data_IF_534123259770
#
_entry.id   IF_534123259770
#
_cell.length_a   1.000
_cell.length_b   1.000
_cell.length_c   1.000
_cell.angle_alpha   90.00
_cell.angle_beta   90.00
_cell.angle_gamma   90.00
#
_symmetry.space_group_name_H-M   'P 1'
#
loop_
_entity.id
_entity.type
_entity.pdbx_description
1 polymer ?
#
# COMPACT_ATOMS: atom_id res chain seq x y z
N UNK A 1 19.62 16.03 -15.85
CA UNK A 1 20.96 15.34 -15.42
C UNK A 1 20.70 14.03 -15.61
N UNK A 2 19.60 13.08 -15.16
CA UNK A 2 19.12 12.04 -14.84
C UNK A 2 19.12 11.22 -16.66
N UNK A 3 18.18 12.24 -17.50
CA UNK A 3 18.18 11.81 -18.86
C UNK A 3 19.33 11.40 -19.98
N UNK A 4 20.55 12.70 -19.51
CA UNK A 4 21.41 12.25 -20.08
C UNK A 4 22.77 11.59 -20.00
N UNK A 5 22.50 11.13 -19.22
CA UNK A 5 23.30 10.16 -18.16
C UNK A 5 22.63 8.56 -18.51
N UNK A 6 21.60 8.54 -18.55
CA UNK A 6 20.68 7.29 -19.41
C UNK A 6 20.64 7.50 -20.46
N UNK A 7 20.80 8.44 -21.52
CA UNK A 7 21.35 8.48 -22.56
C UNK A 7 22.72 7.80 -22.69
N UNK A 8 23.36 8.65 -22.30
CA UNK A 8 24.88 8.29 -22.74
C UNK A 8 24.82 6.30 -22.63
N UNK A 9 24.21 5.97 -21.46
CA UNK A 9 24.43 4.70 -21.22
C UNK A 9 23.71 4.07 -22.41
N UNK A 10 22.34 4.55 -22.91
CA UNK A 10 21.59 3.39 -23.65
C UNK A 10 22.69 3.56 -25.24
N UNK A 11 23.66 4.61 -25.90
CA UNK A 11 24.17 4.41 -26.80
C UNK A 11 25.11 3.72 -26.38
N UNK A 12 25.25 3.68 -25.39
CA UNK A 12 26.78 2.56 -25.22
C UNK A 12 26.59 1.41 -25.80
N UNK A 13 25.29 0.72 -24.82
CA UNK A 13 24.68 -0.14 -25.09
C UNK A 13 24.37 -1.05 -26.80
N UNK A 14 24.12 0.21 -28.00
CA UNK A 14 23.26 0.68 -28.83
C UNK A 14 21.98 0.00 -28.70
N UNK A 15 21.52 1.11 -28.05
CA UNK A 15 20.10 0.83 -27.56
C UNK A 15 19.01 1.76 -27.29
N UNK A 16 18.04 2.39 -27.64
CA UNK A 16 16.76 3.41 -27.72
C UNK A 16 15.97 2.67 -26.14
N UNK A 17 16.25 3.45 -25.41
CA UNK A 17 15.06 2.91 -24.31
C UNK A 17 14.10 4.11 -24.15
N UNK A 18 12.83 3.53 -23.95
CA UNK A 18 11.84 4.14 -23.59
C UNK A 18 11.77 4.82 -22.26
N UNK A 19 11.05 5.91 -22.14
CA UNK A 19 11.09 6.83 -21.02
C UNK A 19 9.72 7.37 -21.06
N UNK A 20 8.96 7.40 -19.43
CA UNK A 20 7.79 8.63 -18.98
C UNK A 20 8.63 9.17 -18.18
N UNK A 21 8.55 10.78 -18.49
CA UNK A 21 8.90 11.97 -17.87
C UNK A 21 8.33 12.30 -16.59
N UNK A 22 8.67 12.22 -15.62
CA UNK A 22 7.83 12.78 -14.29
C UNK A 22 7.72 13.99 -14.03
N UNK A 23 6.65 14.86 -13.96
CA UNK A 23 6.49 16.00 -13.63
C UNK A 23 5.87 15.94 -12.24
N UNK A 24 6.34 17.09 -11.46
CA UNK A 24 6.54 17.64 -10.26
C UNK A 24 5.40 18.42 -9.95
N UNK A 25 4.02 18.18 -10.02
CA UNK A 25 2.78 19.46 -10.02
C UNK A 25 2.33 19.80 -8.60
N UNK A 26 3.38 19.27 -7.75
CA UNK A 26 2.92 19.62 -6.05
C UNK A 26 3.27 18.15 -5.03
N UNK A 27 3.72 17.67 -5.67
CA UNK A 27 4.14 16.39 -4.76
C UNK A 27 5.29 16.32 -4.20
N UNK A 28 6.19 17.34 -4.19
CA UNK A 28 7.55 18.02 -3.87
C UNK A 28 8.82 16.64 -3.48
N UNK A 29 8.85 15.06 -4.44
CA UNK A 29 9.14 14.30 -4.48
C UNK A 29 10.30 14.01 -5.65
N UNK A 30 9.67 14.03 -6.46
CA UNK A 30 10.72 13.81 -8.05
C UNK A 30 10.02 14.63 -9.34
N UNK A 31 10.79 15.11 -10.62
CA UNK A 31 10.29 15.34 -11.40
C UNK A 31 10.82 16.30 -11.54
N UNK A 32 10.09 17.06 -13.19
CA UNK A 32 10.28 18.54 -13.46
C UNK A 32 9.19 19.36 -12.53
N UNK A 33 9.26 20.71 -12.17
CA UNK A 33 9.00 21.32 -11.79
C UNK A 33 8.24 22.33 -12.56
N UNK A 34 7.40 22.52 -13.33
CA UNK A 34 7.15 24.01 -14.07
C UNK A 34 6.39 24.59 -13.16
N UNK A 35 6.59 26.03 -13.17
CA UNK A 35 6.02 27.17 -12.91
C UNK A 35 5.09 27.83 -13.78
N UNK A 36 3.61 26.57 -13.58
CA UNK A 36 2.66 27.57 -14.72
C UNK A 36 2.41 28.83 -14.55
N UNK A 37 2.72 29.67 -13.67
CA UNK A 37 2.18 31.32 -13.24
C UNK A 37 3.48 31.77 -13.64
N UNK A 38 4.26 31.97 -13.88
CA UNK A 38 5.45 32.50 -14.28
C UNK A 38 6.06 32.18 -16.00
N UNK A 39 5.65 32.77 -17.09
CA UNK A 39 5.57 32.28 -18.62
C UNK A 39 7.39 32.12 -18.51
N UNK A 40 8.67 32.87 -18.32
CA UNK A 40 9.90 32.12 -18.52
C UNK A 40 10.12 31.20 -17.66
N UNK A 41 9.46 30.86 -16.77
CA UNK A 41 9.70 29.27 -15.61
C UNK A 41 9.04 28.12 -16.67
N UNK A 42 7.89 28.66 -17.22
CA UNK A 42 7.29 27.36 -18.08
C UNK A 42 8.08 27.19 -19.08
N UNK A 43 8.20 27.97 -19.98
CA UNK A 43 8.93 27.84 -21.59
C UNK A 43 10.21 27.44 -21.07
N UNK A 44 11.14 28.14 -19.92
CA UNK A 44 12.32 26.83 -19.34
C UNK A 44 12.06 24.89 -19.27
N UNK A 45 11.26 25.02 -18.82
CA UNK A 45 10.72 23.71 -18.75
C UNK A 45 10.45 22.93 -19.94
N UNK A 46 9.80 23.72 -20.80
CA UNK A 46 8.85 23.46 -21.95
C UNK A 46 10.41 22.70 -22.97
N UNK A 47 11.30 23.90 -22.46
CA UNK A 47 12.74 23.48 -23.35
C UNK A 47 13.75 22.41 -23.19
N UNK A 48 13.41 22.33 -21.75
CA UNK A 48 14.19 21.07 -21.12
C UNK A 48 13.51 19.63 -21.37
N UNK A 49 12.01 19.79 -21.76
CA UNK A 49 11.73 18.53 -22.30
C UNK A 49 11.92 18.28 -23.48
N UNK A 50 12.30 19.32 -24.45
CA UNK A 50 12.75 19.36 -25.94
C UNK A 50 13.55 18.72 -25.90
N UNK A 51 14.92 19.61 -25.17
CA UNK A 51 16.09 18.78 -24.81
C UNK A 51 15.99 17.17 -24.57
N UNK A 52 15.11 16.70 -23.69
CA UNK A 52 15.24 15.79 -23.25
C UNK A 52 14.68 14.04 -24.26
N UNK A 53 13.56 15.27 -25.38
CA UNK A 53 12.63 14.43 -26.55
C UNK A 53 14.07 13.85 -27.73
N UNK A 54 15.00 14.85 -27.72
CA UNK A 54 15.99 14.91 -28.62
C UNK A 54 16.83 14.12 -28.61
N UNK A 55 17.15 13.39 -27.24
CA UNK A 55 18.14 12.47 -27.12
C UNK A 55 18.02 11.14 -27.82
N UNK A 56 19.13 11.43 -28.30
CA UNK A 56 18.73 9.40 -29.58
C UNK A 56 19.32 8.36 -28.53
N UNK A 57 19.47 8.17 -27.47
CA UNK A 57 19.12 6.99 -26.99
C UNK A 57 17.91 6.68 -25.99
N UNK A 58 17.17 7.96 -26.15
CA UNK A 58 15.82 7.91 -25.40
C UNK A 58 14.95 8.28 -26.37
N UNK A 59 13.65 7.28 -25.87
CA UNK A 59 12.15 7.27 -26.85
C UNK A 59 11.17 8.11 -25.86
N UNK A 60 10.73 9.41 -25.62
CA UNK A 60 9.82 9.69 -24.67
C UNK A 60 8.71 9.25 -25.63
N UNK A 61 8.17 8.16 -24.38
CA UNK A 61 6.79 7.76 -24.41
C UNK A 61 5.79 7.93 -23.69
N UNK A 62 5.68 8.80 -22.89
CA UNK A 62 4.88 8.73 -21.87
C UNK A 62 5.30 9.92 -20.57
N UNK A 63 4.47 10.93 -20.21
CA UNK A 63 3.93 11.89 -19.40
C UNK A 63 3.62 11.98 -17.93
N UNK A 64 3.45 12.34 -16.70
CA UNK A 64 2.84 11.71 -16.09
C UNK A 64 3.44 12.60 -14.83
N UNK A 65 2.57 12.92 -13.88
CA UNK A 65 2.64 13.54 -12.42
C UNK A 65 1.89 12.61 -11.48
N UNK A 66 1.77 12.80 -10.34
CA UNK A 66 1.55 11.56 -8.57
C UNK A 66 1.10 12.81 -8.04
N UNK A 67 -0.50 12.55 -7.70
CA UNK A 67 -1.01 13.67 -6.80
C UNK A 67 -0.78 13.28 -5.14
N UNK A 68 -0.61 14.11 -4.22
CA UNK A 68 -0.33 14.14 -2.96
C UNK A 68 -1.35 13.64 -1.81
N UNK A 69 -2.92 13.69 -2.20
CA UNK A 69 -3.63 14.23 -1.46
C UNK A 69 -5.35 13.78 -2.39
N UNK A 70 -4.80 12.84 -3.21
CA UNK A 70 -6.07 12.24 -3.79
C UNK A 70 -6.83 11.09 -3.01
N UNK A 71 -6.61 10.77 -1.74
CA UNK A 71 -6.90 9.90 -1.12
C UNK A 71 -7.41 10.50 0.26
N UNK A 72 -7.32 12.35 0.08
CA UNK A 72 -7.92 12.88 1.19
C UNK A 72 -9.57 12.96 0.88
N UNK A 73 -10.19 13.68 2.21
CA UNK A 73 -11.24 14.21 2.21
C UNK A 73 -11.44 15.36 0.98
N UNK A 74 -10.57 16.06 1.54
CA UNK A 74 -10.50 17.20 0.65
C UNK A 74 -9.68 17.04 -1.07
N UNK A 75 -10.50 17.24 -2.00
CA UNK A 75 -10.01 16.86 -3.63
C UNK A 75 -9.26 18.50 -4.10
N UNK A 76 -9.37 19.24 -3.39
CA UNK A 76 -8.80 20.47 -4.00
C UNK A 76 -7.24 20.89 -4.74
N UNK A 77 -6.57 20.16 -3.46
CA UNK A 77 -5.10 19.90 -3.91
C UNK A 77 -4.50 19.07 -5.18
N UNK A 78 -5.61 17.88 -5.08
CA UNK A 78 -5.81 17.11 -6.24
C UNK A 78 -5.52 17.79 -7.38
N UNK A 79 -7.13 18.64 -7.22
CA UNK A 79 -7.37 19.31 -8.67
C UNK A 79 -6.38 20.33 -9.46
N UNK A 80 -5.95 21.05 -8.05
CA UNK A 80 -4.25 21.97 -8.25
C UNK A 80 -3.51 21.37 -8.59
N UNK A 81 -3.14 20.53 -8.53
CA UNK A 81 -1.99 19.71 -8.84
C UNK A 81 -2.24 19.17 -10.50
N UNK A 82 -4.01 18.90 -11.23
CA UNK A 82 -4.12 18.70 -12.21
C UNK A 82 -3.85 19.67 -13.11
N UNK A 83 -4.59 20.58 -12.67
CA UNK A 83 -4.36 21.81 -13.73
C UNK A 83 -2.63 22.44 -13.28
N UNK A 84 -2.16 22.10 -12.54
CA UNK A 84 -0.57 22.59 -13.34
C UNK A 84 -0.35 21.65 -14.51
N UNK A 85 -0.38 20.14 -14.00
CA UNK A 85 -0.49 19.19 -15.09
C UNK A 85 -1.00 20.00 -16.47
N UNK A 86 -1.88 19.96 -16.46
CA UNK A 86 -2.60 20.23 -17.84
C UNK A 86 -2.38 21.22 -18.43
N UNK A 87 -1.98 22.67 -17.81
CA UNK A 87 -1.28 23.57 -18.33
C UNK A 87 -0.07 23.64 -18.74
N UNK A 88 0.63 22.54 -18.51
CA UNK A 88 2.10 21.97 -18.94
C UNK A 88 1.51 21.27 -20.08
N UNK A 89 0.86 20.26 -19.77
CA UNK A 89 0.64 19.45 -21.35
C UNK A 89 0.29 20.51 -22.50
N UNK A 90 -0.59 21.56 -22.14
CA UNK A 90 -1.07 22.42 -23.53
C UNK A 90 0.11 23.55 -23.64
N UNK A 91 1.00 23.53 -23.45
CA UNK A 91 2.37 24.34 -23.38
C UNK A 91 3.41 23.27 -23.85
N UNK A 92 3.48 22.29 -23.88
CA UNK A 92 4.42 21.04 -24.45
C UNK A 92 3.63 20.91 -25.76
N UNK A 93 2.41 21.00 -25.67
CA UNK A 93 1.50 20.73 -27.22
C UNK A 93 1.68 21.61 -28.24
N UNK A 94 1.26 23.27 -27.65
CA UNK A 94 1.74 24.21 -28.18
C UNK A 94 3.13 24.60 -28.62
N UNK A 95 3.85 24.26 -27.90
CA UNK A 95 5.48 24.03 -29.10
C UNK A 95 5.90 22.72 -29.70
N UNK A 96 4.53 22.13 -30.29
CA UNK A 96 5.05 20.60 -30.96
C UNK A 96 5.81 19.60 -30.34
N UNK A 97 5.84 19.70 -29.00
CA UNK A 97 6.19 18.42 -28.09
C UNK A 97 5.31 17.24 -28.37
N UNK A 98 5.83 16.10 -29.05
CA UNK A 98 4.87 15.14 -28.28
C UNK A 98 5.25 13.98 -27.36
N UNK A 99 4.62 14.14 -26.26
CA UNK A 99 4.82 13.51 -24.97
C UNK A 99 3.98 12.12 -24.87
N UNK A 100 3.85 11.15 -25.92
CA UNK A 100 2.72 10.46 -25.54
C UNK A 100 1.86 10.06 -24.74
N UNK A 101 2.16 8.61 -24.10
CA UNK A 101 1.07 8.82 -23.28
C UNK A 101 1.17 9.33 -21.38
N UNK A 102 0.09 10.19 -21.73
CA UNK A 102 -0.26 11.22 -20.54
C UNK A 102 -1.23 10.29 -19.08
N UNK A 103 -0.58 10.45 -17.71
CA UNK A 103 -1.32 9.71 -17.20
C UNK A 103 -0.60 10.46 -15.92
N UNK A 104 -1.75 10.44 -14.71
CA UNK A 104 -2.19 11.31 -13.07
C UNK A 104 -2.58 10.32 -12.60
N UNK A 105 -3.61 9.73 -12.57
CA UNK A 105 -4.47 9.08 -11.16
C UNK A 105 -3.55 7.70 -11.17
N UNK A 106 -3.34 7.88 -9.74
CA UNK A 106 -3.26 6.53 -8.62
C UNK A 106 -4.53 6.13 -8.05
N UNK A 107 -4.72 5.06 -7.20
CA UNK A 107 -5.54 4.06 -7.26
C UNK A 107 -7.18 5.00 -6.16
N UNK A 108 -6.78 6.20 -5.63
CA UNK A 108 -7.81 7.38 -4.92
C UNK A 108 -7.79 8.00 -6.22
N UNK A 109 -7.27 8.31 -7.25
CA UNK A 109 -7.72 9.65 -8.04
C UNK A 109 -8.42 8.31 -9.25
N UNK A 110 -7.94 7.44 -9.22
CA UNK A 110 -8.98 6.61 -10.28
C UNK A 110 -10.55 6.47 -9.85
N UNK A 111 -10.50 6.35 -8.47
CA UNK A 111 -11.94 6.03 -8.25
C UNK A 111 -12.93 7.63 -8.05
N UNK A 112 -11.99 8.85 -7.43
CA UNK A 112 -12.67 9.86 -7.30
C UNK A 112 -12.69 10.84 -8.11
N UNK A 113 -11.37 10.95 -9.10
CA UNK A 113 -11.47 12.05 -10.05
C UNK A 113 -11.29 11.60 -11.64
N UNK A 114 -12.69 10.90 -12.23
CA UNK A 114 -12.19 10.10 -13.33
C UNK A 114 -11.74 11.51 -14.62
N UNK A 115 -11.83 12.56 -14.71
CA UNK A 115 -11.01 13.38 -15.42
C UNK A 115 -9.83 13.58 -15.40
N UNK A 116 -8.97 12.94 -14.61
CA UNK A 116 -7.47 12.34 -14.26
C UNK A 116 -7.20 11.63 -14.71
N UNK A 117 -8.17 10.45 -15.49
CA UNK A 117 -7.48 9.09 -16.05
C UNK A 117 -6.80 9.05 -17.65
N UNK A 118 -7.27 10.79 -17.89
CA UNK A 118 -6.33 10.78 -19.42
C UNK A 118 -6.19 9.31 -20.35
N UNK A 119 -4.70 9.07 -20.53
CA UNK A 119 -4.67 7.83 -21.50
C UNK A 119 -4.37 6.54 -21.05
N UNK A 120 -3.86 6.60 -19.83
CA UNK A 120 -3.51 5.25 -18.71
C UNK A 120 -3.79 5.57 -16.91
N UNK A 121 -3.53 4.67 -16.11
CA UNK A 121 -4.38 4.91 -14.71
C UNK A 121 -3.25 3.99 -14.30
N UNK A 122 -2.91 4.24 -13.11
CA UNK A 122 -1.69 4.04 -12.43
C UNK A 122 -2.22 3.05 -11.09
N UNK A 123 -3.32 1.97 -10.95
CA UNK A 123 -4.01 1.42 -9.98
C UNK A 123 -2.82 0.86 -9.00
N UNK A 124 -2.12 1.22 -7.79
CA UNK A 124 -1.28 0.48 -7.02
C UNK A 124 -2.29 -0.43 -5.45
N UNK A 125 -3.01 -0.13 -4.95
CA UNK A 125 -3.10 -0.25 -3.66
C UNK A 125 -4.78 -1.10 -4.24
N UNK A 126 -5.58 -0.58 -5.08
CA UNK A 126 -6.55 -0.86 -5.61
C UNK A 126 -6.36 -2.65 -6.31
N UNK A 127 -5.70 -2.88 -6.71
CA UNK A 127 -4.81 -4.02 -7.40
C UNK A 127 -5.06 -5.39 -6.28
N UNK A 128 -4.79 -5.09 -5.54
CA UNK A 128 -4.57 -5.58 -4.35
C UNK A 128 -6.13 -5.72 -3.57
N UNK A 129 -7.19 -5.41 -3.95
CA UNK A 129 -8.62 -4.93 -3.21
C UNK A 129 -8.83 -4.23 -2.52
N UNK A 130 -7.94 -3.59 -1.83
CA UNK A 130 -7.69 -2.56 -1.08
C UNK A 130 -8.19 -0.85 -1.03
N UNK A 131 -8.93 0.07 -0.39
CA UNK A 131 -9.02 1.36 -0.53
C UNK A 131 -8.44 1.89 -0.27
N UNK A 132 -7.51 3.04 -1.16
CA UNK A 132 -5.92 3.74 -0.78
C UNK A 132 -6.53 4.38 0.80
N UNK A 133 -7.71 4.63 1.35
CA UNK A 133 -8.23 5.69 2.28
C UNK A 133 -9.61 5.36 2.73
N UNK A 134 -10.33 5.67 4.15
CA UNK A 134 -11.60 5.66 4.04
C UNK A 134 -12.25 6.87 3.87
N UNK A 135 -11.43 7.86 3.31
CA UNK A 135 -12.59 8.96 2.71
C UNK A 135 -12.48 8.70 1.17
N UNK A 136 -12.35 7.84 0.31
CA UNK A 136 -12.42 7.49 -0.71
C UNK A 136 -13.85 7.00 -1.18
N UNK A 137 -14.96 7.22 -2.15
CA UNK A 137 -16.03 6.82 -2.25
C UNK A 137 -16.27 5.38 -2.85
N UNK A 138 -16.31 5.05 -1.21
CA UNK A 138 -16.65 3.12 -1.74
C UNK A 138 -18.04 2.75 -2.54
N UNK A 139 -19.05 3.42 -2.93
CA UNK A 139 -19.84 3.51 -3.52
C UNK A 139 -19.65 2.90 -5.05
N UNK A 140 -18.93 3.98 -5.50
CA UNK A 140 -18.17 3.64 -7.10
C UNK A 140 -17.26 2.15 -7.66
N UNK A 141 -16.82 1.69 -6.78
CA UNK A 141 -16.18 0.41 -7.31
C UNK A 141 -15.96 -0.38 -5.76
N UNK A 142 -16.53 -1.86 -5.96
CA UNK A 142 -16.54 -2.91 -5.36
C UNK A 142 -14.97 -3.70 -5.37
N UNK A 143 -14.08 -3.48 -4.12
CA UNK A 143 -12.87 -4.02 -4.06
C UNK A 143 -12.96 -5.00 -3.60
N UNK A 144 -12.02 -6.44 -3.95
CA UNK A 144 -12.27 -7.48 -2.90
C UNK A 144 -10.54 -7.69 -2.27
N UNK A 145 -10.48 -7.95 -1.63
CA UNK A 145 -8.86 -7.94 -0.89
C UNK A 145 -8.27 -9.77 -1.61
N UNK A 146 -6.82 -9.49 -2.16
CA UNK A 146 -6.49 -10.24 -2.86
C UNK A 146 -5.58 -11.27 -1.73
N UNK A 147 -5.45 -10.52 -0.65
CA UNK A 147 -4.42 -11.04 0.31
C UNK A 147 -5.46 -12.30 1.08
N UNK A 148 -4.81 -13.22 1.77
CA UNK A 148 -5.04 -13.58 3.26
C UNK A 148 -3.38 -14.14 3.78
N UNK A 149 -4.06 -13.37 4.93
CA UNK A 149 -2.32 -14.04 5.95
C UNK A 149 -3.04 -15.42 6.59
N UNK A 150 -2.45 -16.31 6.68
CA UNK A 150 -3.07 -17.89 7.75
C UNK A 150 -1.87 -18.19 8.17
N UNK A 151 -2.21 -18.76 9.37
CA UNK A 151 -1.11 -19.75 10.62
C UNK A 151 -2.18 -21.30 11.18
N UNK A 152 -1.17 -22.04 11.47
CA UNK A 152 -1.50 -22.79 12.78
C UNK A 152 -1.19 -22.48 13.92
N UNK A 153 -2.37 -22.85 15.03
CA UNK A 153 -2.23 -23.45 16.36
C UNK A 153 -1.25 -24.05 16.15
N UNK A 154 -0.42 -23.84 17.51
CA UNK A 154 1.22 -25.08 17.94
C UNK A 154 0.57 -26.09 18.50
N UNK A 155 -0.17 -25.23 19.82
CA UNK A 155 -0.42 -25.75 21.30
C UNK A 155 -1.96 -25.05 21.44
N UNK A 156 -2.85 -25.94 22.29
CA UNK A 156 -4.07 -25.47 23.19
C UNK A 156 -3.75 -25.17 24.06
N UNK A 157 -3.78 -25.25 25.57
CA UNK A 157 -3.75 -25.09 26.73
C UNK A 157 -4.72 -24.42 27.77
N UNK A 158 -5.11 -25.51 28.59
CA UNK A 158 -5.73 -24.05 30.19
C UNK A 158 -5.21 -23.79 30.78
N UNK A 159 -5.40 -22.72 31.23
CA UNK A 159 -4.32 -21.90 32.31
C UNK A 159 -5.52 -21.25 33.43
N UNK A 160 -5.45 -21.35 34.52
CA UNK A 160 -5.80 -21.04 35.82
C UNK A 160 -5.52 -19.28 35.74
N UNK A 161 -6.71 -18.80 36.00
CA UNK A 161 -6.85 -17.30 36.12
C UNK A 161 -5.30 -17.09 37.16
N UNK A 162 -4.67 -15.62 37.12
CA UNK A 162 -3.21 -15.12 37.26
C UNK A 162 -2.77 -15.66 36.58
N UNK A 163 -2.66 -16.54 35.77
CA UNK A 163 -1.51 -17.39 34.66
C UNK A 163 -1.04 -15.83 34.05
N UNK A 164 0.22 -15.59 33.67
CA UNK A 164 0.86 -15.22 33.18
C UNK A 164 1.16 -14.73 31.67
N UNK A 165 1.13 -14.11 30.55
CA UNK A 165 1.28 -14.88 29.15
C UNK A 165 2.41 -14.33 28.88
N UNK A 166 3.29 -14.34 27.75
CA UNK A 166 4.62 -14.17 27.08
C UNK A 166 5.55 -13.22 27.89
N UNK A 167 6.48 -12.73 27.19
CA UNK A 167 7.76 -11.72 27.93
C UNK A 167 7.27 -10.59 28.59
N UNK A 168 7.72 -10.04 29.93
CA UNK A 168 7.40 -9.23 30.55
C UNK A 168 6.19 -9.03 31.20
N UNK A 169 5.62 -10.42 30.67
CA UNK A 169 3.97 -10.44 31.83
C UNK A 169 2.94 -9.61 31.92
N UNK A 170 2.93 -9.07 30.16
CA UNK A 170 2.02 -7.84 30.30
C UNK A 170 0.91 -8.13 30.53
N UNK A 171 0.36 -9.33 30.15
CA UNK A 171 -0.87 -10.25 30.45
C UNK A 171 -1.14 -11.00 31.44
N UNK A 172 -2.20 -10.94 32.23
CA UNK A 172 -2.27 -12.17 33.22
C UNK A 172 -4.07 -12.60 32.97
N UNK A 173 -4.48 -13.79 32.83
CA UNK A 173 -5.28 -14.62 32.90
C UNK A 173 -6.33 -13.77 33.94
N UNK A 174 -7.09 -12.64 33.69
CA UNK A 174 -8.55 -12.59 34.96
C UNK A 174 -9.49 -14.03 35.19
N UNK A 175 -9.50 -14.76 34.32
CA UNK A 175 -10.35 -16.24 34.65
C UNK A 175 -9.51 -17.30 34.19
N UNK A 176 -9.98 -18.75 34.57
CA UNK A 176 -9.38 -19.60 33.82
C UNK A 176 -9.68 -19.56 32.61
N UNK A 177 -8.86 -19.40 31.49
CA UNK A 177 -9.37 -19.71 30.23
C UNK A 177 -8.18 -20.87 29.21
N UNK A 178 -8.37 -20.70 28.15
CA UNK A 178 -7.32 -21.55 26.96
C UNK A 178 -6.54 -20.81 26.14
N UNK A 179 -5.35 -20.50 26.35
CA UNK A 179 -4.47 -19.99 25.35
C UNK A 179 -3.89 -21.13 23.76
N UNK A 180 -4.16 -20.62 22.79
CA UNK A 180 -3.45 -20.91 21.51
C UNK A 180 -2.21 -20.55 21.51
N UNK A 181 -1.35 -20.91 20.84
CA UNK A 181 -0.09 -20.57 20.00
C UNK A 181 -0.07 -20.57 19.18
N UNK A 182 0.11 -19.32 18.64
CA UNK A 182 -0.39 -19.56 16.89
C UNK A 182 1.72 -19.73 16.43
N UNK A 183 2.23 -19.93 15.00
CA UNK A 183 2.74 -20.55 14.52
C UNK A 183 3.15 -19.09 13.52
N UNK A 184 3.38 -17.89 14.14
CA UNK A 184 3.55 -16.66 13.51
C UNK A 184 3.97 -15.68 14.50
N UNK A 185 4.79 -14.22 14.24
CA UNK A 185 5.29 -13.10 14.66
C UNK A 185 5.63 -12.32 14.39
N UNK A 186 6.82 -11.77 15.09
CA UNK A 186 7.03 -10.33 14.07
C UNK A 186 8.41 -10.98 12.95
N UNK A 187 9.18 -11.60 13.23
CA UNK A 187 10.01 -12.21 11.88
C UNK A 187 9.09 -12.83 10.59
N UNK A 188 7.92 -12.93 11.18
CA UNK A 188 6.81 -13.03 9.77
C UNK A 188 6.42 -11.75 8.99
N UNK A 189 6.79 -10.91 9.55
CA UNK A 189 5.91 -9.15 9.23
C UNK A 189 4.93 -9.28 10.17
N UNK A 190 4.48 -10.03 11.21
CA UNK A 190 3.71 -8.96 12.01
C UNK A 190 4.10 -8.22 13.20
N UNK A 191 3.57 -7.07 13.10
CA UNK A 191 4.42 -6.24 14.05
C UNK A 191 3.89 -6.08 15.48
N UNK A 192 5.35 -5.96 16.34
CA UNK A 192 5.37 -6.43 17.79
C UNK A 192 4.32 -5.32 18.23
N UNK A 193 3.59 -4.21 17.91
CA UNK A 193 2.95 -3.14 18.13
C UNK A 193 1.91 -3.68 18.79
N UNK A 194 1.27 -4.73 17.89
CA UNK A 194 -0.38 -5.62 18.05
C UNK A 194 -0.05 -6.15 19.37
N UNK A 195 0.67 -6.69 20.14
CA UNK A 195 1.06 -6.97 21.53
C UNK A 195 -0.42 -6.44 22.65
N UNK A 196 -1.16 -7.17 22.80
CA UNK A 196 -2.39 -6.54 23.67
C UNK A 196 -3.55 -5.83 22.78
N UNK A 197 -3.11 -6.10 21.29
CA UNK A 197 -4.50 -4.80 20.59
C UNK A 197 -5.23 -5.47 19.78
N UNK A 198 -4.59 -6.69 19.56
CA UNK A 198 -5.13 -6.98 17.72
C UNK A 198 -5.67 -8.43 17.82
N UNK A 199 -6.44 -8.85 17.09
CA UNK A 199 -7.21 -10.14 17.31
C UNK A 199 -7.07 -10.90 16.01
N UNK A 200 -6.93 -12.25 16.20
CA UNK A 200 -6.94 -13.54 14.75
C UNK A 200 -8.05 -14.16 15.11
N UNK A 201 -8.63 -14.59 13.65
CA UNK A 201 -9.92 -15.59 13.78
C UNK A 201 -8.99 -16.83 13.89
N UNK A 202 -10.16 -17.49 14.87
CA UNK A 202 -9.96 -19.36 15.02
C UNK A 202 -11.68 -19.58 15.05
N UNK A 203 -11.88 -21.10 14.34
CA UNK A 203 -12.78 -21.54 14.68
C UNK A 203 -13.93 -20.35 14.46
N UNK A 204 -13.43 -19.51 13.39
CA UNK A 204 -14.64 -18.15 13.31
C UNK A 204 -14.97 -17.41 13.99
N UNK A 205 -14.35 -17.49 15.19
CA UNK A 205 -14.49 -16.37 16.31
C UNK A 205 -13.23 -15.05 16.55
N UNK A 206 -12.92 -14.25 16.59
CA UNK A 206 -12.28 -13.53 16.93
C UNK A 206 -10.93 -13.91 18.59
N UNK A 207 -10.23 -13.98 18.39
CA UNK A 207 -9.25 -14.60 19.57
C UNK A 207 -8.50 -13.29 20.09
N UNK A 208 -8.45 -13.34 20.86
CA UNK A 208 -7.53 -11.72 21.10
C UNK A 208 -6.09 -12.22 21.18
N UNK A 209 -5.12 -11.20 20.51
CA UNK A 209 -3.57 -11.49 21.37
C UNK A 209 -3.47 -11.08 22.28
N UNK A 210 -2.63 -12.01 23.50
CA UNK A 210 -2.49 -11.58 24.68
C UNK A 210 -1.42 -11.89 24.82
N UNK A 211 -0.68 -10.67 25.70
CA UNK A 211 0.77 -10.93 26.04
C UNK A 211 1.86 -10.15 24.59
N UNK A 212 2.97 -10.06 24.68
CA UNK A 212 3.74 -9.32 23.78
C UNK A 212 3.59 -10.26 22.56
N UNK A 213 3.85 -10.16 21.48
CA UNK A 213 4.06 -11.12 20.04
C UNK A 213 5.81 -11.09 20.15
N UNK A 214 6.07 -12.59 20.09
CA UNK A 214 7.23 -12.94 19.97
C UNK A 214 7.74 -13.46 18.61
N UNK A 215 8.74 -13.38 18.62
CA UNK A 215 9.85 -13.62 17.23
C UNK A 215 9.17 -14.51 15.74
N UNK A 216 8.93 -15.62 16.50
CA UNK A 216 7.79 -17.10 15.87
C UNK A 216 6.75 -16.93 16.56
N UNK A 217 6.23 -16.39 17.50
CA UNK A 217 5.26 -16.95 18.50
C UNK A 217 4.24 -15.90 18.83
N UNK A 218 2.77 -16.20 18.97
CA UNK A 218 1.90 -15.37 19.11
C UNK A 218 0.83 -15.68 19.78
N UNK A 219 0.32 -15.65 21.00
CA UNK A 219 -0.76 -15.93 21.92
C UNK A 219 -1.41 -15.50 21.73
N UNK A 220 -2.84 -16.48 21.40
CA UNK A 220 -4.56 -15.85 21.88
C UNK A 220 -5.36 -16.34 23.04
N UNK A 221 -6.15 -15.63 23.54
CA UNK A 221 -7.25 -15.79 24.27
C UNK A 221 -8.15 -16.62 23.12
N UNK A 222 -8.40 -17.81 23.61
CA UNK A 222 -9.46 -18.67 22.53
C UNK A 222 -11.04 -18.54 23.62
N UNK A 223 -11.07 -18.30 25.19
CA UNK A 223 -11.88 -18.13 25.98
C UNK A 223 -11.92 -19.51 26.83
N UNK A 224 -12.71 -19.73 27.52
CA UNK A 224 -12.85 -20.70 28.38
C UNK A 224 -13.98 -22.14 27.77
N UNK A 225 -13.33 -22.92 27.99
CA UNK A 225 -14.18 -23.94 26.99
C UNK A 225 -14.24 -24.13 25.55
N UNK A 226 -13.27 -23.54 24.74
CA UNK A 226 -12.83 -23.54 23.89
C UNK A 226 -12.98 -24.68 23.11
N UNK A 227 -13.11 -25.28 21.83
CA UNK A 227 -12.59 -26.51 21.74
C UNK A 227 -11.87 -26.27 20.71
N UNK A 228 -11.17 -26.01 20.07
CA UNK A 228 -9.61 -25.13 19.47
C UNK A 228 -8.67 -26.41 19.68
N UNK A 229 -8.10 -27.03 18.56
CA UNK A 229 -6.84 -27.69 19.15
C UNK A 229 -5.75 -27.34 18.55
N UNK A 230 -4.47 -28.29 18.65
CA UNK A 230 -3.63 -28.21 17.77
C UNK A 230 -3.70 -28.32 16.22
N UNK A 231 -3.01 -27.45 15.48
CA UNK A 231 -3.54 -27.84 13.90
C UNK A 231 -4.67 -26.99 13.62
N UNK A 232 -5.39 -26.44 14.27
CA UNK A 232 -6.18 -25.08 13.41
C UNK A 232 -6.22 -24.30 12.76
N UNK A 233 -6.42 -24.02 11.96
CA UNK A 233 -6.39 -22.61 11.40
C UNK A 233 -6.68 -21.60 12.02
N UNK A 234 -5.82 -20.61 12.17
CA UNK A 234 -5.32 -19.61 12.25
C UNK A 234 -5.76 -18.33 11.03
N UNK A 235 -6.59 -17.14 11.09
CA UNK A 235 -6.44 -16.38 10.10
C UNK A 235 -5.87 -14.82 10.52
N UNK A 236 -4.90 -14.45 10.18
CA UNK A 236 -4.27 -13.28 10.73
C UNK A 236 -5.35 -12.07 9.92
N UNK A 237 -4.94 -12.02 8.38
CA UNK A 237 -5.31 -11.10 7.63
C UNK A 237 -6.65 -11.72 6.89
N UNK A 238 -7.40 -11.50 7.12
CA UNK A 238 -8.73 -12.14 5.79
C UNK A 238 -10.02 -12.77 6.45
N UNK A 239 -10.33 -13.94 5.95
CA UNK A 239 -12.31 -14.11 6.53
C UNK A 239 -12.22 -15.84 7.20
N UNK A 240 -13.12 -16.54 7.74
CA UNK A 240 -13.41 -17.44 8.62
C UNK A 240 -14.52 -17.48 9.09
N UNK A 241 -15.63 -18.37 7.91
CA UNK A 241 -16.76 -17.84 8.35
C UNK A 241 -17.07 -16.65 8.18
N UNK A 242 -17.99 -15.99 8.75
CA UNK A 242 -18.20 -14.73 8.97
C UNK A 242 -17.55 -13.84 9.75
N UNK A 243 -16.63 -13.89 10.78
CA UNK A 243 -15.49 -13.04 10.85
C UNK A 243 -14.65 -12.83 10.14
N UNK A 244 -14.09 -11.75 9.96
CA UNK A 244 -13.06 -11.34 9.27
C UNK A 244 -12.01 -10.14 10.23
N UNK A 245 -10.55 -9.78 9.52
CA UNK A 245 -9.76 -9.34 10.23
C UNK A 245 -9.11 -8.49 8.89
N UNK A 246 -9.59 -7.41 8.64
CA UNK A 246 -9.11 -6.58 7.87
C UNK A 246 -7.47 -6.30 7.95
N UNK A 247 -6.94 -5.63 6.49
CA UNK A 247 -5.52 -4.51 6.84
C UNK A 247 -5.94 -2.97 7.18
N UNK A 248 -6.89 -2.68 6.97
CA UNK A 248 -7.45 -1.54 7.51
C UNK A 248 -7.88 -1.87 8.86
N UNK A 249 -8.04 -2.58 9.60
CA UNK A 249 -8.58 -2.64 11.18
C UNK A 249 -6.85 -2.90 11.73
N UNK A 250 -6.16 -3.72 10.95
CA UNK A 250 -4.46 -3.69 11.74
C UNK A 250 -3.82 -2.46 11.91
N UNK A 251 -4.44 -1.83 10.26
CA UNK A 251 -3.49 -0.80 10.36
C UNK A 251 -3.97 0.80 11.54
N UNK A 252 -4.85 0.82 11.76
CA UNK A 252 -5.86 1.64 12.42
C UNK A 252 -5.24 1.43 13.77
N UNK A 253 -5.13 -0.41 14.43
CA UNK A 253 -4.35 -0.79 15.33
C UNK A 253 -2.99 -0.43 15.59
N UNK A 254 -2.18 0.30 14.68
CA UNK A 254 -1.40 0.47 14.34
C UNK A 254 -0.57 1.62 13.78
N UNK A 255 -1.25 2.52 13.83
CA UNK A 255 -1.27 4.46 13.31
C UNK A 255 -0.75 4.74 11.86
N UNK A 256 -1.19 3.19 11.31
CA UNK A 256 -0.23 3.26 10.23
C UNK A 256 -1.15 3.01 8.59
N UNK A 257 -1.23 2.90 7.75
CA UNK A 257 -2.09 2.37 6.59
C UNK A 257 -1.71 1.38 6.06
N UNK A 258 -2.99 0.21 5.46
CA UNK A 258 -3.06 -0.98 4.91
C UNK A 258 -2.12 -1.00 3.65
N UNK A 259 -1.38 -0.40 3.41
CA UNK A 259 -0.24 -0.89 2.70
C UNK A 259 0.96 -1.36 2.92
N UNK A 260 0.81 0.08 4.51
CA UNK A 260 2.57 -1.00 5.56
C UNK A 260 1.98 -2.58 6.12
N UNK A 261 0.94 -2.69 6.36
CA UNK A 261 0.29 -4.09 6.72
C UNK A 261 0.31 -4.89 5.24
N UNK A 262 0.12 -4.66 4.45
CA UNK A 262 0.29 -5.80 3.59
C UNK A 262 1.26 -5.74 2.94
N UNK A 263 2.49 -5.16 3.08
CA UNK A 263 3.43 -5.36 2.42
C UNK A 263 4.97 -5.92 3.30
N UNK A 264 4.39 -5.72 4.68
CA UNK A 264 5.52 -6.29 5.90
C UNK A 264 5.83 -7.81 5.72
N UNK A 265 5.04 -8.72 4.92
CA UNK A 265 5.29 -9.88 4.98
C UNK A 265 6.38 -10.75 4.45
N UNK A 266 6.75 -11.22 5.11
CA UNK A 266 8.23 -11.77 5.14
C UNK A 266 8.42 -12.59 4.07
N UNK A 267 9.93 -12.59 3.91
CA UNK A 267 9.91 -13.56 2.49
C UNK A 267 9.75 -15.23 3.09
N UNK A 268 10.49 -15.30 3.82
CA UNK A 268 10.23 -16.72 4.74
C UNK A 268 8.85 -17.45 4.85
N UNK A 269 7.84 -16.47 4.49
CA UNK A 269 6.37 -16.93 4.56
C UNK A 269 5.78 -17.25 3.17
N UNK A 270 5.46 -18.38 2.82
CA UNK A 270 5.39 -19.06 1.39
C UNK A 270 3.76 -18.35 0.95
N UNK A 271 4.25 -17.74 -0.10
CA UNK A 271 2.76 -17.66 -1.10
C UNK A 271 2.05 -18.71 -1.91
N UNK A 272 1.26 -18.95 -1.66
CA UNK A 272 0.37 -19.53 -2.73
C UNK A 272 -0.80 -18.85 -3.39
N UNK A 273 -0.64 -18.70 -4.86
CA UNK A 273 -1.52 -18.01 -5.42
C UNK A 273 -2.88 -19.19 -5.57
N UNK A 274 -3.96 -19.11 -5.46
CA UNK A 274 -5.44 -19.21 -5.63
C UNK A 274 -5.58 -18.74 -7.29
N UNK A 275 -6.36 -19.82 -7.75
CA UNK A 275 -7.06 -19.34 -9.17
C UNK A 275 -8.22 -18.50 -9.07
#
# INVERSE_FOLDING_TARGET
DAARQLDAVARRCGRTIPIHLKVDSGMGRLGLRPNVEQQAELMSAVAEVDAIARLDGLRLEGIYTHFAAADERDKDYAQQQFDVFERFLQALQAAGIDCGLRHAANSAAIIDLPQTHLDAVRPGIALYGLYPSPDVNHERIHLKPALSLKSRLLQVKAVPAGCCVSYGMTWKAPQPTVIGTVAAGYADGIQRSLSNRGAMLVGGRRAPIVGRVCMDLIMLDLGAGSPAAAGDEVVIIGRQGRAVVTADEIADLLGTINYEVVFTNATRVPRRYLP
#
